data_IF_973321445227
#
_entry.id   IF_973321445227
#
_cell.length_a   1.000
_cell.length_b   1.000
_cell.length_c   1.000
_cell.angle_alpha   90.00
_cell.angle_beta   90.00
_cell.angle_gamma   90.00
#
_symmetry.space_group_name_H-M   'P 1'
#
loop_
_entity.id
_entity.type
_entity.pdbx_description
1 polymer ?
#
# COMPACT_ATOMS: atom_id res chain seq x y z
N UNK A 1 -54.49 22.45 18.88
CA UNK A 1 -53.01 23.06 19.50
C UNK A 1 -52.43 21.85 18.17
N UNK A 2 -51.83 22.76 17.36
CA UNK A 2 -51.01 22.45 15.70
C UNK A 2 -49.95 22.76 16.51
N UNK A 3 -49.39 20.84 16.61
CA UNK A 3 -47.76 21.18 16.76
C UNK A 3 -47.42 21.23 15.15
N UNK A 4 -46.50 22.99 14.52
CA UNK A 4 -45.87 22.45 13.70
C UNK A 4 -44.38 21.77 14.00
N UNK A 5 -43.87 21.18 13.62
CA UNK A 5 -42.38 20.38 13.49
C UNK A 5 -41.86 20.82 12.33
N UNK A 6 -41.10 22.02 13.18
CA UNK A 6 -39.81 22.40 11.99
C UNK A 6 -38.95 21.05 11.91
N UNK A 7 -38.55 20.81 10.45
CA UNK A 7 -37.40 19.57 10.09
C UNK A 7 -36.40 21.00 9.70
N UNK A 8 -35.46 20.65 10.65
CA UNK A 8 -34.26 21.66 10.26
C UNK A 8 -33.16 20.76 9.88
N UNK A 9 -33.58 20.74 8.49
CA UNK A 9 -32.56 19.82 7.36
C UNK A 9 -30.80 19.85 8.20
N UNK A 10 -30.38 19.14 8.72
CA UNK A 10 -29.25 19.43 9.05
C UNK A 10 -28.31 18.93 8.09
N UNK A 11 -27.02 19.54 7.47
CA UNK A 11 -26.33 19.39 6.29
C UNK A 11 -25.69 18.14 6.36
N UNK A 12 -26.22 17.17 5.70
CA UNK A 12 -25.06 15.46 6.26
C UNK A 12 -23.85 15.16 6.04
N UNK A 13 -23.28 16.48 5.65
CA UNK A 13 -21.37 16.21 4.91
C UNK A 13 -20.76 16.66 6.54
N UNK A 14 -21.15 16.96 7.95
CA UNK A 14 -20.48 17.28 8.51
C UNK A 14 -19.29 15.90 9.77
N UNK A 15 -20.44 15.12 9.19
CA UNK A 15 -20.48 13.25 10.18
C UNK A 15 -19.41 12.79 9.12
N UNK A 16 -19.69 12.71 8.10
CA UNK A 16 -18.61 11.74 7.03
C UNK A 16 -17.34 12.03 7.12
N UNK A 17 -17.05 13.26 7.37
CA UNK A 17 -15.39 14.03 7.52
C UNK A 17 -15.09 13.74 8.72
N UNK A 18 -15.54 13.56 10.02
CA UNK A 18 -15.49 13.99 11.31
C UNK A 18 -14.23 13.18 11.39
N UNK A 19 -14.01 11.39 11.16
CA UNK A 19 -13.18 10.95 11.25
C UNK A 19 -11.87 11.49 10.52
N UNK A 20 -11.33 12.38 9.55
CA UNK A 20 -10.25 12.82 9.01
C UNK A 20 -9.73 14.01 10.28
N UNK A 21 -10.34 14.72 10.89
CA UNK A 21 -9.45 15.03 11.95
C UNK A 21 -8.88 14.49 13.20
N UNK A 22 -9.48 13.24 13.09
CA UNK A 22 -8.38 12.01 13.69
C UNK A 22 -7.58 11.34 13.18
N UNK A 23 -7.33 11.60 11.87
CA UNK A 23 -6.34 11.05 10.75
C UNK A 23 -4.90 11.48 11.73
N UNK A 24 -3.61 10.96 11.14
CA UNK A 24 -2.49 11.60 11.07
C UNK A 24 -1.57 10.85 10.63
N UNK A 25 -0.75 11.30 10.09
CA UNK A 25 0.84 10.93 9.57
C UNK A 25 1.00 9.42 10.38
N UNK A 26 2.21 8.71 9.00
CA UNK A 26 2.54 7.41 10.09
C UNK A 26 4.04 8.07 9.65
N UNK A 27 4.51 7.62 10.31
CA UNK A 27 6.25 7.98 10.10
C UNK A 27 7.05 7.03 10.79
N UNK A 28 7.69 6.48 9.86
CA UNK A 28 8.47 4.86 9.88
C UNK A 28 9.91 5.39 9.60
N UNK A 29 11.08 5.24 11.18
CA UNK A 29 11.66 5.43 10.59
C UNK A 29 13.11 3.83 10.55
N UNK A 30 14.03 3.67 10.16
CA UNK A 30 15.19 3.03 9.88
C UNK A 30 15.67 2.85 11.62
N UNK A 31 16.15 1.42 11.67
CA UNK A 31 16.90 0.85 12.83
C UNK A 31 17.66 -0.04 12.41
N UNK A 32 18.95 0.20 12.31
CA UNK A 32 19.58 1.51 12.24
C UNK A 32 19.54 2.04 10.53
N UNK A 33 20.02 3.16 10.88
CA UNK A 33 20.35 3.78 9.29
C UNK A 33 19.36 5.17 9.87
N UNK A 34 19.27 5.90 8.56
CA UNK A 34 18.77 7.60 8.55
C UNK A 34 17.49 7.82 7.68
N UNK A 35 17.00 6.56 6.97
CA UNK A 35 16.06 6.48 6.28
C UNK A 35 14.41 6.83 6.87
N UNK A 36 13.94 7.39 6.43
CA UNK A 36 12.69 7.68 7.32
C UNK A 36 11.67 8.06 6.00
N UNK A 37 10.27 7.19 6.35
CA UNK A 37 9.06 6.90 5.44
C UNK A 37 7.98 8.13 6.14
N UNK A 38 7.60 8.72 5.34
CA UNK A 38 6.30 9.35 5.88
C UNK A 38 5.29 8.96 5.07
N UNK A 39 3.80 8.39 5.95
CA UNK A 39 2.95 8.18 5.27
C UNK A 39 1.73 9.24 5.28
N UNK A 40 0.93 10.46 4.57
CA UNK A 40 -0.16 11.06 5.30
C UNK A 40 -1.41 11.04 3.86
N UNK A 41 -2.58 11.31 4.11
CA UNK A 41 -3.34 11.53 3.18
C UNK A 41 -3.58 12.98 3.01
N UNK A 42 -4.22 13.53 1.47
CA UNK A 42 -4.02 14.15 0.81
C UNK A 42 -4.61 15.51 1.30
N UNK A 43 -5.50 15.32 2.30
CA UNK A 43 -5.91 16.48 3.29
C UNK A 43 -4.91 16.96 4.71
N UNK A 44 -4.32 16.37 4.87
CA UNK A 44 -2.85 16.86 6.07
C UNK A 44 -1.97 17.21 5.23
N UNK A 45 -1.46 18.89 5.40
CA UNK A 45 -0.50 19.32 4.23
C UNK A 45 1.06 19.12 5.12
N UNK A 46 1.89 18.49 4.22
CA UNK A 46 3.01 18.56 4.09
C UNK A 46 3.50 19.48 5.53
N UNK A 47 3.67 18.86 6.67
CA UNK A 47 4.53 20.17 7.80
C UNK A 47 5.69 19.90 7.29
N UNK A 48 6.42 20.99 7.51
CA UNK A 48 8.19 21.76 7.06
C UNK A 48 8.80 20.06 7.38
N UNK A 49 9.73 20.46 6.34
CA UNK A 49 10.60 19.23 6.90
C UNK A 49 11.51 18.67 5.85
N UNK A 50 13.08 17.73 5.50
CA UNK A 50 13.06 16.80 4.70
C UNK A 50 12.81 15.26 5.09
N UNK A 51 11.67 15.14 4.44
CA UNK A 51 10.76 13.17 4.94
C UNK A 51 11.23 13.66 3.10
N UNK A 52 12.57 12.82 3.61
CA UNK A 52 13.00 12.75 1.54
C UNK A 52 12.21 11.77 1.14
N UNK A 53 11.15 10.86 1.98
CA UNK A 53 10.41 9.35 1.01
C UNK A 53 8.89 10.06 1.88
N UNK A 54 8.20 10.85 1.06
CA UNK A 54 6.66 10.97 1.45
C UNK A 54 5.68 10.09 0.72
N UNK A 55 4.83 9.44 1.19
CA UNK A 55 3.73 8.52 0.56
C UNK A 55 2.39 9.44 0.87
N UNK A 56 1.63 9.78 -0.25
CA UNK A 56 0.60 10.06 -0.38
C UNK A 56 -0.63 9.31 0.06
N UNK A 57 -1.56 8.86 0.42
CA UNK A 57 -2.21 7.46 0.54
C UNK A 57 -3.92 8.01 1.15
N UNK A 58 -4.74 8.15 0.39
CA UNK A 58 -5.63 8.50 0.95
C UNK A 58 -6.94 7.53 1.21
N UNK A 59 -7.08 7.33 2.98
CA UNK A 59 -8.12 5.82 3.14
C UNK A 59 -9.52 6.00 2.18
N UNK A 60 -9.46 4.94 1.61
CA UNK A 60 -10.60 4.63 0.87
C UNK A 60 -11.22 3.70 0.89
N UNK A 61 -12.38 3.21 -0.13
CA UNK A 61 -13.48 2.11 0.17
C UNK A 61 -12.29 0.31 0.17
N UNK A 62 -11.12 0.55 -0.02
CA UNK A 62 -10.54 -0.07 0.26
C UNK A 62 -9.76 -0.65 1.29
N UNK A 63 -9.41 -2.04 1.75
CA UNK A 63 -8.32 -2.25 2.50
C UNK A 63 -6.89 -1.66 2.68
N UNK A 64 -6.71 -1.78 3.61
CA UNK A 64 -4.94 -0.93 3.64
C UNK A 64 -4.54 0.90 3.80
N UNK A 65 -5.46 0.86 5.01
CA UNK A 65 -5.30 2.18 5.26
C UNK A 65 -3.57 2.45 6.04
N UNK A 66 -2.95 1.54 6.34
CA UNK A 66 -1.88 1.73 7.09
C UNK A 66 -1.96 1.48 8.58
N UNK A 67 -3.16 1.85 8.85
CA UNK A 67 -3.75 1.67 10.40
C UNK A 67 -3.14 0.23 11.00
N UNK A 68 -3.87 -0.67 10.52
CA UNK A 68 -3.54 -1.67 10.87
C UNK A 68 -2.40 -2.67 10.89
N UNK A 69 -2.01 -3.26 12.09
CA UNK A 69 -0.61 -3.67 12.78
C UNK A 69 0.02 -4.33 11.76
N UNK A 70 -0.57 -5.20 10.85
CA UNK A 70 0.37 -6.47 9.93
C UNK A 70 0.68 -5.35 8.89
N UNK A 71 0.30 -3.88 8.40
CA UNK A 71 0.50 -3.41 7.59
C UNK A 71 1.48 -2.36 7.89
N UNK A 72 1.77 -1.91 9.26
CA UNK A 72 2.48 -1.01 10.23
C UNK A 72 3.61 -2.16 10.17
N UNK A 73 3.66 -3.39 10.47
CA UNK A 73 4.66 -4.82 10.64
C UNK A 73 5.31 -4.43 8.95
N UNK A 74 5.19 -4.30 7.85
CA UNK A 74 5.52 -4.51 6.37
C UNK A 74 6.36 -3.69 6.14
N UNK A 75 5.48 -2.42 6.64
CA UNK A 75 6.13 -1.00 6.11
C UNK A 75 7.34 -0.93 7.20
N UNK A 76 7.40 -0.63 8.10
CA UNK A 76 8.90 -1.37 9.15
C UNK A 76 9.61 -2.14 8.62
N UNK A 77 9.37 -3.24 8.04
CA UNK A 77 10.53 -4.20 7.11
C UNK A 77 10.99 -3.35 6.15
N UNK A 78 10.36 -3.16 5.57
CA UNK A 78 10.48 -2.29 4.36
C UNK A 78 11.61 -0.93 4.69
N UNK A 79 11.11 -0.47 5.36
CA UNK A 79 11.91 0.90 5.90
C UNK A 79 12.99 0.25 6.39
N UNK A 80 13.32 -0.56 7.17
CA UNK A 80 14.64 -1.38 7.26
C UNK A 80 15.28 -1.68 6.68
N UNK A 81 15.11 -2.49 5.46
CA UNK A 81 15.44 -3.12 4.54
C UNK A 81 16.20 -1.80 3.57
N UNK A 82 15.63 -0.81 3.19
CA UNK A 82 15.84 0.02 2.75
C UNK A 82 17.20 1.20 2.94
N UNK A 83 17.43 0.84 4.45
CA UNK A 83 18.53 1.35 5.29
C UNK A 83 19.92 0.78 5.44
N UNK A 84 19.56 -0.88 4.74
CA UNK A 84 20.22 -1.89 5.26
C UNK A 84 21.32 -2.24 3.94
N UNK A 85 22.53 -3.02 3.95
CA UNK A 85 23.14 -3.67 2.78
C UNK A 85 21.98 -4.56 2.13
N UNK A 86 21.00 -4.67 1.92
CA UNK A 86 19.82 -5.23 1.02
C UNK A 86 19.92 -4.37 -0.44
N UNK A 87 20.20 -5.04 -1.50
CA UNK A 87 20.18 -4.57 -2.47
C UNK A 87 18.44 -4.39 -3.06
N UNK A 88 18.82 -2.80 -4.37
CA UNK A 88 17.62 -2.41 -4.73
C UNK A 88 16.81 -3.47 -5.73
N UNK A 89 15.77 -3.66 -5.09
CA UNK A 89 14.94 -4.82 -5.83
C UNK A 89 14.54 -4.33 -7.30
N UNK A 90 14.78 -4.87 -7.97
CA UNK A 90 14.20 -4.57 -10.01
C UNK A 90 12.96 -4.98 -9.68
N UNK A 91 12.31 -5.40 -9.18
CA UNK A 91 10.85 -6.12 -9.71
C UNK A 91 10.58 -6.40 -8.68
N UNK A 92 8.85 -5.50 -7.92
CA UNK A 92 8.20 -5.81 -7.23
C UNK A 92 6.74 -6.19 -7.64
N UNK A 93 6.23 -7.31 -6.88
CA UNK A 93 5.03 -8.00 -6.88
C UNK A 93 4.35 -7.35 -5.51
N UNK A 94 3.26 -6.86 -5.28
CA UNK A 94 2.33 -6.56 -4.75
C UNK A 94 0.97 -7.56 -4.62
N UNK A 95 0.73 -9.09 -3.97
CA UNK A 95 -0.25 -9.55 -4.19
C UNK A 95 -1.24 -9.27 -2.68
N UNK A 96 -2.50 -9.18 -3.46
CA UNK A 96 -3.43 -8.37 -2.61
C UNK A 96 -3.29 -7.09 -2.12
N UNK A 97 -2.68 -6.33 -2.96
CA UNK A 97 -2.52 -4.91 -2.80
C UNK A 97 -3.13 -4.11 -1.78
N UNK A 98 -4.39 -4.22 -1.78
CA UNK A 98 -5.45 -3.36 -1.21
C UNK A 98 -5.67 -1.73 -1.93
N UNK A 99 -4.95 -0.88 -1.01
CA UNK A 99 -4.64 0.42 -1.06
C UNK A 99 -3.14 0.67 -1.75
N UNK A 100 -2.59 -0.22 -2.30
CA UNK A 100 -1.57 -0.48 -3.16
C UNK A 100 -0.58 0.34 -1.92
N UNK A 101 -0.61 0.49 -0.59
CA UNK A 101 0.56 1.20 0.28
C UNK A 101 1.97 0.13 0.62
N UNK A 102 1.73 -1.08 0.53
CA UNK A 102 3.12 -1.65 0.37
C UNK A 102 3.99 -1.29 -0.73
N UNK A 103 3.53 -1.93 -2.14
CA UNK A 103 4.18 -1.32 -3.21
C UNK A 103 4.24 0.02 -3.29
N UNK A 104 3.51 0.75 -3.23
CA UNK A 104 4.07 2.20 -3.34
C UNK A 104 4.92 2.74 -2.18
N UNK A 105 4.71 1.99 -0.78
CA UNK A 105 5.79 2.20 0.22
C UNK A 105 7.00 1.95 -0.82
N UNK A 106 7.56 0.68 -1.30
CA UNK A 106 8.81 0.17 -1.67
C UNK A 106 9.48 1.30 -2.56
N UNK A 107 8.74 1.75 -3.48
CA UNK A 107 8.96 2.67 -4.45
C UNK A 107 9.40 3.47 -4.05
N UNK A 108 8.89 4.03 -2.75
CA UNK A 108 9.36 5.79 -2.10
C UNK A 108 10.26 4.90 -1.66
N UNK A 109 10.78 3.92 -1.04
CA UNK A 109 12.17 3.32 -0.62
C UNK A 109 13.55 3.37 -1.86
N UNK A 110 12.76 2.93 -2.55
CA UNK A 110 13.87 2.42 -3.31
C UNK A 110 13.43 2.76 -5.17
N UNK A 111 13.41 4.12 -5.60
CA UNK A 111 12.91 5.06 -6.56
C UNK A 111 13.79 4.38 -7.88
N UNK A 112 15.01 3.42 -7.74
CA UNK A 112 15.10 2.89 -9.08
C UNK A 112 14.71 1.41 -9.21
N UNK A 113 13.22 0.90 -8.67
CA UNK A 113 12.82 -0.04 -9.21
C UNK A 113 12.14 -0.14 -10.51
N UNK A 114 12.67 -0.96 -11.24
CA UNK A 114 11.99 -0.47 -12.83
C UNK A 114 10.88 -1.15 -12.87
N UNK A 115 10.14 -2.11 -12.29
CA UNK A 115 8.75 -2.33 -12.43
C UNK A 115 8.48 -3.15 -10.86
N UNK A 116 7.22 -2.28 -10.74
CA UNK A 116 6.11 -2.67 -9.61
C UNK A 116 4.39 -3.18 -10.24
N UNK A 117 4.55 -4.46 -9.79
CA UNK A 117 3.29 -4.77 -10.15
C UNK A 117 2.08 -4.61 -8.78
N UNK A 118 0.95 -4.15 -8.78
CA UNK A 118 -0.06 -4.18 -7.72
C UNK A 118 -1.09 -4.73 -8.44
N UNK A 119 -1.53 -5.95 -7.39
CA UNK A 119 -2.27 -7.21 -7.95
C UNK A 119 -3.30 -7.11 -6.42
N UNK A 120 -4.59 -7.38 -7.16
CA UNK A 120 -6.02 -7.88 -6.43
C UNK A 120 -6.95 -8.51 -7.25
N UNK A 121 -7.43 -9.56 -6.48
CA UNK A 121 -8.83 -10.14 -6.90
C UNK A 121 -10.17 -9.29 -7.19
N UNK A 122 -9.98 -8.15 -5.83
CA UNK A 122 -11.03 -7.31 -5.79
C UNK A 122 -11.06 -5.79 -7.01
N UNK A 123 -11.60 -5.57 -7.43
CA UNK A 123 -11.37 -4.73 -9.12
C UNK A 123 -11.15 -3.22 -7.61
N UNK A 124 -12.44 -3.14 -6.99
CA UNK A 124 -12.31 -1.72 -5.58
C UNK A 124 -10.61 -1.38 -5.33
N UNK A 125 -10.06 -2.53 -4.59
CA UNK A 125 -8.98 -2.38 -4.46
C UNK A 125 -7.96 -2.34 -5.34
N UNK A 126 -8.05 -2.72 -6.72
CA UNK A 126 -6.63 -1.98 -7.77
C UNK A 126 -7.42 -1.01 -8.42
N UNK A 127 -8.18 -0.36 -8.18
CA UNK A 127 -8.93 1.42 -8.89
C UNK A 127 -8.64 2.28 -7.70
N UNK A 128 -8.57 1.74 -5.81
CA UNK A 128 -7.86 2.54 -4.69
C UNK A 128 -6.35 2.47 -5.20
N UNK A 129 -5.96 1.62 -5.51
CA UNK A 129 -4.67 1.65 -5.55
C UNK A 129 -4.09 2.12 -6.83
N UNK A 130 -5.02 2.36 -8.23
CA UNK A 130 -4.46 3.56 -8.99
C UNK A 130 -5.12 5.01 -8.69
N UNK A 131 -6.16 5.18 -7.90
CA UNK A 131 -6.16 6.97 -7.44
C UNK A 131 -5.21 7.04 -6.44
N UNK A 132 -4.45 6.56 -5.39
CA UNK A 132 -3.38 6.62 -4.39
C UNK A 132 -2.03 6.92 -5.77
N UNK A 133 -2.01 5.50 -6.22
CA UNK A 133 -1.11 6.07 -6.93
C UNK A 133 -0.80 7.22 -8.08
N UNK A 134 -1.82 8.02 -8.58
CA UNK A 134 -1.73 9.30 -9.16
C UNK A 134 -1.14 10.08 -8.00
N UNK A 135 -1.96 10.17 -6.71
CA UNK A 135 -1.44 10.97 -5.38
C UNK A 135 -0.32 11.70 -5.33
N UNK A 136 0.68 10.04 -6.40
CA UNK A 136 2.07 10.01 -5.94
C UNK A 136 3.07 9.71 -7.36
N UNK A 137 2.03 10.60 -8.33
CA UNK A 137 2.45 10.16 -9.79
C UNK A 137 3.57 10.73 -10.77
N UNK A 138 4.32 12.02 -9.92
CA UNK A 138 5.90 12.45 -9.83
C UNK A 138 7.10 11.20 -9.95
N UNK A 139 7.10 11.09 -11.81
CA UNK A 139 8.49 10.23 -11.75
C UNK A 139 8.36 8.73 -11.29
N UNK A 140 6.60 8.33 -11.23
CA UNK A 140 6.74 6.76 -11.29
C UNK A 140 5.60 6.08 -12.24
N UNK A 141 5.05 6.86 -13.09
CA UNK A 141 4.06 6.30 -13.42
C UNK A 141 4.58 5.00 -14.60
N UNK A 142 5.75 5.45 -15.14
CA UNK A 142 6.05 4.61 -16.56
C UNK A 142 6.84 3.19 -15.72
N UNK A 143 6.75 3.00 -14.54
CA UNK A 143 6.95 1.95 -14.02
C UNK A 143 6.12 0.46 -13.10
N UNK A 144 4.79 1.34 -13.30
CA UNK A 144 3.67 0.97 -12.88
C UNK A 144 2.80 -0.80 -13.86
N UNK A 145 2.05 -1.31 -13.02
CA UNK A 145 1.49 -1.98 -13.68
C UNK A 145 0.60 -2.47 -12.91
N UNK A 146 -1.13 -2.62 -13.06
CA UNK A 146 -1.89 -2.42 -12.59
C UNK A 146 -2.51 -4.15 -12.53
N UNK A 147 -3.07 -5.00 -11.67
CA UNK A 147 -3.20 -6.68 -12.32
C UNK A 147 -4.79 -6.87 -11.41
N UNK A 148 -5.96 -6.90 -12.00
CA UNK A 148 -6.72 -7.71 -11.19
C UNK A 148 -6.61 -9.42 -11.56
N UNK A 149 -6.46 -9.72 -10.34
CA UNK A 149 -6.14 -11.51 -10.41
C UNK A 149 -7.64 -11.77 -10.65
N UNK A 150 -7.23 -13.05 -11.13
CA UNK A 150 -8.72 -14.26 -10.93
C UNK A 150 -8.85 -14.97 -9.75
N UNK A 151 -10.00 -15.03 -9.04
CA UNK A 151 -10.26 -15.86 -7.84
C UNK A 151 -10.21 -17.13 -8.09
N UNK A 152 -9.29 -17.80 -7.37
CA UNK A 152 -8.77 -19.40 -8.12
C UNK A 152 -7.41 -19.82 -7.02
N UNK A 153 -7.31 -21.32 -6.86
CA UNK A 153 -6.75 -21.41 -5.78
C UNK A 153 -4.90 -21.39 -5.74
N UNK A 154 -4.74 -21.00 -7.32
CA UNK A 154 -3.26 -20.40 -7.16
C UNK A 154 -3.65 -19.34 -8.20
N UNK A 155 -3.25 -18.01 -8.07
CA UNK A 155 -3.35 -17.49 -9.41
C UNK A 155 -2.35 -17.17 -9.93
N UNK A 156 -1.95 -16.89 -11.30
CA UNK A 156 -0.79 -17.01 -12.28
C UNK A 156 -0.02 -15.93 -11.55
N UNK A 157 1.34 -16.09 -11.70
CA UNK A 157 2.38 -15.09 -11.76
C UNK A 157 2.44 -14.21 -12.71
N UNK A 158 2.54 -12.68 -12.29
CA UNK A 158 2.26 -11.57 -13.08
C UNK A 158 3.40 -11.68 -13.93
N UNK A 159 2.95 -11.72 -15.68
CA UNK A 159 4.23 -11.28 -16.73
C UNK A 159 4.90 -10.52 -16.25
N UNK A 160 6.31 -10.09 -16.74
CA UNK A 160 7.27 -10.93 -17.04
C UNK A 160 7.51 -12.71 -16.60
N UNK A 161 6.88 -12.68 -15.03
CA UNK A 161 7.59 -13.95 -14.50
C UNK A 161 8.12 -13.03 -13.39
N UNK A 162 9.01 -14.51 -12.27
CA UNK A 162 8.91 -13.94 -10.82
C UNK A 162 9.74 -12.41 -10.79
N UNK A 163 9.73 -11.53 -9.43
CA UNK A 163 10.15 -10.72 -8.90
C UNK A 163 11.35 -11.09 -7.84
N UNK A 164 12.39 -9.88 -7.27
CA UNK A 164 13.38 -9.48 -6.19
C UNK A 164 12.51 -9.30 -5.03
N UNK A 165 11.38 -8.66 -4.76
CA UNK A 165 10.97 -8.39 -3.75
C UNK A 165 8.88 -9.22 -4.15
N UNK A 166 8.19 -9.56 -2.93
CA UNK A 166 7.17 -10.20 -3.31
C UNK A 166 6.87 -9.77 -1.97
N UNK A 167 5.33 -9.11 -2.11
CA UNK A 167 4.80 -8.31 -1.34
C UNK A 167 3.67 -9.15 -0.82
N UNK A 168 2.95 -9.71 0.34
CA UNK A 168 1.59 -10.33 0.66
C UNK A 168 1.02 -10.55 2.05
N UNK A 169 0.27 -8.86 2.31
CA UNK A 169 -0.51 -9.03 3.35
C UNK A 169 -1.68 -9.56 3.07
N UNK A 170 -2.02 -10.60 3.30
CA UNK A 170 -3.33 -10.98 2.93
C UNK A 170 -3.69 -11.99 3.79
N UNK A 171 -4.81 -12.38 3.99
CA UNK A 171 -5.02 -13.37 5.50
C UNK A 171 -4.79 -14.81 5.30
N UNK A 172 -4.76 -15.57 6.15
CA UNK A 172 -3.97 -16.64 6.14
C UNK A 172 -4.86 -18.11 5.39
N UNK A 173 -6.37 -18.01 4.91
CA UNK A 173 -6.96 -18.45 4.25
C UNK A 173 -6.74 -18.69 2.81
N UNK A 174 -6.27 -17.09 2.48
CA UNK A 174 -5.53 -17.09 0.95
C UNK A 174 -4.36 -17.50 0.87
N UNK A 175 -3.59 -17.26 2.00
CA UNK A 175 -1.99 -17.29 1.95
C UNK A 175 -1.49 -18.55 1.85
N UNK A 176 -2.46 -20.06 2.54
CA UNK A 176 -1.82 -21.27 2.84
C UNK A 176 -1.84 -21.67 1.26
N UNK A 177 -3.77 -21.83 0.48
CA UNK A 177 -3.39 -21.84 -0.81
C UNK A 177 -2.61 -21.28 -2.01
N UNK A 178 -2.18 -19.75 -1.49
CA UNK A 178 -1.53 -19.33 -2.73
C UNK A 178 0.17 -19.46 -3.05
N UNK A 179 0.56 -20.41 -1.50
CA UNK A 179 2.37 -20.41 -1.30
C UNK A 179 2.93 -21.02 -2.27
N UNK A 180 2.52 -22.06 -3.26
CA UNK A 180 3.24 -21.94 -4.11
C UNK A 180 3.40 -20.91 -5.37
N UNK A 181 2.23 -20.45 -5.76
CA UNK A 181 2.22 -19.28 -6.43
C UNK A 181 3.52 -18.22 -5.53
N UNK A 182 3.37 -18.22 -4.66
CA UNK A 182 4.28 -16.90 -3.83
C UNK A 182 5.64 -17.64 -3.81
N UNK A 183 6.19 -19.12 -3.98
CA UNK A 183 7.09 -19.23 -4.29
C UNK A 183 7.55 -19.32 -5.86
N UNK A 184 6.88 -19.56 -6.39
CA UNK A 184 6.79 -19.27 -8.24
C UNK A 184 7.30 -17.98 -8.61
N UNK A 185 6.84 -16.89 -8.25
CA UNK A 185 7.11 -15.33 -7.77
C UNK A 185 7.91 -14.68 -7.67
N UNK A 186 8.72 -15.66 -6.55
CA UNK A 186 10.30 -15.18 -6.35
C UNK A 186 11.69 -15.68 -7.10
N UNK A 187 12.08 -14.94 -7.75
CA UNK A 187 13.77 -15.14 -8.22
C UNK A 187 14.77 -16.00 -7.24
N UNK A 188 15.74 -16.52 -7.59
CA UNK A 188 16.34 -17.07 -6.74
C UNK A 188 17.16 -16.29 -5.48
N UNK A 189 17.18 -15.67 -4.23
CA UNK A 189 17.71 -15.03 -3.66
C UNK A 189 16.70 -13.73 -3.66
N UNK A 190 15.61 -13.66 -4.25
CA UNK A 190 14.43 -13.31 -3.46
C UNK A 190 13.81 -13.05 -2.68
N UNK A 191 13.36 -11.53 -2.22
CA UNK A 191 12.83 -11.70 -0.56
C UNK A 191 11.23 -12.03 -0.91
N UNK A 192 10.57 -12.39 0.41
CA UNK A 192 9.16 -12.45 0.21
C UNK A 192 8.65 -11.88 1.96
N UNK A 193 8.02 -10.74 1.47
CA UNK A 193 7.35 -10.25 3.14
C UNK A 193 6.21 -10.32 2.81
N UNK A 194 5.89 -11.17 3.74
CA UNK A 194 4.31 -11.87 4.16
C UNK A 194 4.30 -11.42 5.60
N UNK A 195 2.80 -11.16 5.71
CA UNK A 195 1.58 -10.90 7.14
C UNK A 195 0.40 -10.95 6.69
N UNK A 196 -0.27 -10.95 7.94
CA UNK A 196 -1.93 -10.92 7.75
C UNK A 196 -1.93 -11.94 8.21
N UNK A 197 -1.27 -12.90 8.59
CA UNK A 197 -1.15 -14.14 10.13
C UNK A 197 -1.70 -14.01 11.21
#
# INVERSE_FOLDING_TARGET
>A
LDVVVDAEDHEGDDWRDAWKRYYRAMVFRASPGDLELMIRPSWIPRQGGDHERELILDPGRAFGTGLHESTRLCLQILVDLGASAFSTPRRVLDLGCGSGILGLAALRIWPEIAELVLADHDPEAVETARENCEHNAEGIAAMLQFRQLSLGDAPPVPAPGPASLVLANIRPRVLIPAAPTLRAALEPGGLLVLSGI
#
